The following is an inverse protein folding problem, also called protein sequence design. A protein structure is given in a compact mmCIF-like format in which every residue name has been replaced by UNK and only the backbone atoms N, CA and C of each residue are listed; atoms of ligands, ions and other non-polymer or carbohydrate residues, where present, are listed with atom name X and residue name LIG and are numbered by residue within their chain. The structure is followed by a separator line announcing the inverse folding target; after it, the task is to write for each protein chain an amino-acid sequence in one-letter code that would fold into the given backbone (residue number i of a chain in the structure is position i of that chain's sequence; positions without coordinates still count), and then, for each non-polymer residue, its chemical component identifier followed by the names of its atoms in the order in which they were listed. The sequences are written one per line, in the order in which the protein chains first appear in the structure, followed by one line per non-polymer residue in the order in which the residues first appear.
data_IF_936552850748
#
_entry.id   IF_936552850748
#
_cell.length_a   1.000
_cell.length_b   1.000
_cell.length_c   1.000
_cell.angle_alpha   90.00
_cell.angle_beta   90.00
_cell.angle_gamma   90.00
#
_symmetry.space_group_name_H-M   'P 1'
#
loop_
_entity.id
_entity.type
_entity.pdbx_description
1 polymer ?
#
# COMPACT_ATOMS: atom_id res chain seq x y z
N UNK A 1 15.92 14.08 25.60
CA UNK A 1 16.06 14.49 24.52
C UNK A 1 15.13 13.51 23.18
N UNK A 2 15.28 13.14 22.08
CA UNK A 2 14.45 12.42 21.20
C UNK A 2 14.88 11.21 21.81
N UNK A 3 16.32 10.60 22.18
CA UNK A 3 16.72 9.58 22.26
C UNK A 3 16.00 9.07 23.84
N UNK A 4 15.56 9.80 25.04
CA UNK A 4 14.96 9.73 25.68
C UNK A 4 13.46 9.26 25.59
N UNK A 5 12.90 9.52 24.77
CA UNK A 5 11.50 9.41 23.92
C UNK A 5 11.52 7.94 23.10
N UNK A 6 12.23 7.70 22.73
CA UNK A 6 12.46 6.71 22.18
C UNK A 6 12.78 5.15 23.14
N UNK A 7 13.48 5.53 24.30
CA UNK A 7 13.73 4.71 25.09
C UNK A 7 12.57 4.23 26.16
N UNK A 8 11.70 5.74 26.40
CA UNK A 8 10.32 5.58 26.85
C UNK A 8 9.38 4.83 26.62
N UNK A 9 9.22 5.07 25.12
CA UNK A 9 8.32 4.12 24.13
C UNK A 9 8.78 2.45 24.03
N UNK A 10 10.31 2.68 23.81
CA UNK A 10 10.59 1.02 23.86
C UNK A 10 10.05 0.77 25.28
N UNK A 11 10.10 1.17 26.06
CA UNK A 11 10.10 0.69 27.87
C UNK A 11 8.76 0.29 28.21
N UNK A 12 7.76 1.32 27.62
CA UNK A 12 6.08 1.04 27.17
C UNK A 12 5.34 -0.03 26.92
N UNK A 13 6.05 -0.77 25.98
CA UNK A 13 5.64 -1.70 25.36
C UNK A 13 5.98 -2.99 25.90
N UNK A 14 6.91 -2.89 27.18
CA UNK A 14 7.55 -4.14 27.54
C UNK A 14 8.48 -4.46 27.05
N UNK A 15 9.21 -4.09 26.27
CA UNK A 15 10.15 -4.81 25.47
C UNK A 15 9.89 -5.15 24.22
N UNK A 16 8.45 -5.93 23.85
CA UNK A 16 7.36 -6.66 22.72
C UNK A 16 7.59 -5.91 21.71
N UNK A 17 7.99 -4.89 21.24
CA UNK A 17 8.18 -4.17 20.09
C UNK A 17 9.32 -2.82 19.79
N UNK A 18 9.56 -3.22 18.84
CA UNK A 18 11.16 -2.54 18.58
C UNK A 18 10.62 -1.03 17.59
N UNK A 19 11.08 0.02 18.70
CA UNK A 19 10.90 1.01 18.31
C UNK A 19 11.77 1.54 17.75
N UNK A 20 11.76 2.00 16.34
CA UNK A 20 12.74 2.55 15.58
C UNK A 20 13.05 3.54 15.28
N UNK A 21 13.85 4.61 14.73
CA UNK A 21 13.77 6.01 14.95
C UNK A 21 13.27 6.02 12.68
N UNK A 22 12.43 6.45 12.32
CA UNK A 22 11.63 6.24 11.00
C UNK A 22 12.98 7.45 10.11
N UNK A 23 13.47 6.51 9.38
CA UNK A 23 14.38 7.33 8.13
C UNK A 23 13.38 7.58 7.10
N UNK A 24 14.35 8.58 6.02
CA UNK A 24 13.36 8.82 4.20
C UNK A 24 13.41 7.22 4.15
N UNK A 25 14.79 6.83 4.19
CA UNK A 25 15.09 5.18 3.92
C UNK A 25 13.96 3.69 4.25
N UNK A 26 13.25 4.11 4.99
CA UNK A 26 12.29 3.27 5.46
C UNK A 26 10.64 3.64 4.69
N UNK A 27 10.49 4.64 3.73
CA UNK A 27 9.80 4.71 2.75
C UNK A 27 9.88 4.11 1.45
N UNK A 28 9.17 3.64 1.43
CA UNK A 28 8.86 3.36 -0.60
C UNK A 28 8.47 4.23 -1.31
N UNK A 29 9.04 4.15 -2.57
CA UNK A 29 8.00 4.80 -3.59
C UNK A 29 7.51 3.90 -4.60
N UNK A 30 6.65 3.53 -4.10
CA UNK A 30 5.62 2.78 -4.80
C UNK A 30 4.63 3.23 -5.94
N UNK A 31 5.40 2.74 -7.19
CA UNK A 31 4.69 3.31 -8.44
C UNK A 31 3.07 2.67 -8.90
N UNK A 32 2.39 3.47 -9.17
CA UNK A 32 1.12 3.13 -9.70
C UNK A 32 0.84 2.34 -10.83
N UNK A 33 0.49 1.04 -10.41
CA UNK A 33 0.79 0.04 -11.73
C UNK A 33 -0.82 -0.17 -12.17
N UNK A 34 -1.86 0.97 -11.68
CA UNK A 34 -3.22 0.28 -11.86
C UNK A 34 -3.54 0.97 -13.20
N UNK A 35 -4.45 0.42 -13.73
CA UNK A 35 -5.31 0.85 -14.93
C UNK A 35 -6.85 1.39 -15.06
N UNK A 36 -6.43 3.08 -14.76
CA UNK A 36 -7.25 3.66 -14.63
C UNK A 36 -8.33 3.65 -16.08
N UNK A 37 -8.57 2.98 -17.31
CA UNK A 37 -8.93 2.90 -18.26
C UNK A 37 -10.22 1.59 -17.67
N UNK A 38 -9.33 0.52 -16.86
CA UNK A 38 -9.53 -0.69 -16.88
C UNK A 38 -10.99 -0.31 -15.49
N UNK A 39 -10.77 0.04 -14.35
CA UNK A 39 -11.38 0.76 -13.28
C UNK A 39 -12.66 1.31 -14.16
N UNK A 40 -12.77 2.48 -15.15
CA UNK A 40 -13.57 3.47 -15.43
C UNK A 40 -14.23 2.10 -16.27
N UNK A 41 -14.36 1.13 -16.62
CA UNK A 41 -15.35 0.09 -17.58
C UNK A 41 -15.40 -0.74 -17.09
N UNK A 42 -15.69 -1.10 -15.71
CA UNK A 42 -15.67 -1.92 -15.02
C UNK A 42 -17.25 -1.48 -13.96
N UNK A 43 -18.55 -2.57 -14.01
CA UNK A 43 -19.88 -2.39 -14.06
C UNK A 43 -19.60 -3.47 -13.04
N UNK A 44 -20.52 -3.29 -11.89
CA UNK A 44 -20.56 -2.19 -11.23
C UNK A 44 -19.34 -1.49 -10.75
N UNK A 45 -19.01 -0.03 -11.23
CA UNK A 45 -17.86 0.65 -10.60
C UNK A 45 -17.84 0.18 -9.38
N UNK A 46 -16.03 -0.65 -8.65
CA UNK A 46 -15.43 -1.04 -7.75
C UNK A 46 -15.32 0.16 -6.60
N UNK A 47 -15.77 0.55 -5.66
CA UNK A 47 -15.83 1.30 -4.33
C UNK A 47 -15.34 0.82 -3.20
N UNK A 48 -13.89 1.13 -2.66
CA UNK A 48 -13.25 -0.05 -1.70
C UNK A 48 -14.40 0.17 -0.42
N UNK A 49 -15.41 1.37 -0.26
CA UNK A 49 -16.12 1.54 1.04
C UNK A 49 -17.26 0.95 0.99
N UNK A 50 -17.60 -0.01 -0.15
CA UNK A 50 -18.72 -1.17 -0.47
C UNK A 50 -17.91 -2.66 -0.41
N UNK A 51 -16.78 -2.81 -0.42
CA UNK A 51 -15.86 -4.11 0.22
C UNK A 51 -16.34 -4.47 1.34
N UNK A 52 -16.83 -5.79 1.60
CA UNK A 52 -17.09 -6.37 2.88
C UNK A 52 -16.36 -7.63 2.98
N UNK A 53 -15.54 -8.20 2.31
CA UNK A 53 -14.25 -9.10 2.12
C UNK A 53 -13.55 -9.03 0.65
N UNK A 54 -12.01 -8.95 1.11
CA UNK A 54 -10.93 -8.87 0.06
C UNK A 54 -9.63 -9.83 0.44
N UNK A 55 -10.18 -10.63 -1.07
CA UNK A 55 -9.04 -11.99 -1.13
C UNK A 55 -8.21 -11.54 -2.12
N UNK A 56 -6.85 -11.69 -1.40
CA UNK A 56 -5.35 -12.20 -2.11
C UNK A 56 -4.48 -13.15 -2.27
N UNK A 57 -4.99 -14.29 -3.63
CA UNK A 57 -4.12 -15.14 -3.56
C UNK A 57 -2.68 -14.87 -4.06
N UNK A 58 -1.51 -15.81 -3.38
CA UNK A 58 -0.77 -15.61 -3.62
C UNK A 58 -0.08 -16.00 -4.87
N UNK A 59 0.55 -15.03 -5.60
CA UNK A 59 1.13 -15.75 -7.50
C UNK A 59 -0.44 -15.15 -8.06
N UNK A 60 -1.31 -14.84 -7.98
CA UNK A 60 -2.44 -13.99 -8.79
C UNK A 60 -2.25 -12.49 -8.94
N UNK A 61 -2.50 -12.01 -10.01
CA UNK A 61 -2.47 -10.42 -10.11
C UNK A 61 -3.49 -9.74 -10.20
N UNK A 62 -4.53 -10.50 -9.57
CA UNK A 62 -5.91 -9.99 -9.59
C UNK A 62 -6.21 -10.39 -8.10
N UNK A 63 -7.52 -9.23 -8.01
CA UNK A 63 -8.19 -8.75 -6.84
C UNK A 63 -9.50 -9.48 -6.58
N UNK A 64 -10.21 -10.17 -5.31
CA UNK A 64 -10.78 -11.19 -5.45
C UNK A 64 -11.77 -10.50 -4.41
N UNK A 65 -13.26 -9.81 -4.61
CA UNK A 65 -13.74 -9.07 -3.47
C UNK A 65 -15.56 -9.34 -3.34
N UNK A 66 -16.05 -9.16 -2.37
CA UNK A 66 -17.04 -9.08 -2.22
C UNK A 66 -18.07 -7.79 -1.49
N UNK A 67 -19.03 -7.82 -2.15
CA UNK A 67 -19.66 -6.67 -1.82
C UNK A 67 -20.65 -6.92 -0.31
N UNK A 68 -20.69 -8.36 -0.60
CA UNK A 68 -21.68 -8.87 0.70
C UNK A 68 -21.46 -10.54 0.83
N UNK A 69 -21.67 -10.38 2.11
CA UNK A 69 -21.23 -12.09 2.83
C UNK A 69 -21.41 -12.97 1.97
N UNK A 70 -21.96 -12.97 1.91
CA UNK A 70 -23.16 -14.77 1.20
C UNK A 70 -22.95 -14.35 -0.44
N UNK A 71 -22.29 -13.39 -1.27
CA UNK A 71 -21.91 -13.66 -2.65
C UNK A 71 -20.74 -13.98 -3.17
N UNK A 72 -20.51 -14.87 -4.42
CA UNK A 72 -19.72 -14.62 -4.57
C UNK A 72 -18.65 -14.04 -5.33
N UNK A 73 -17.31 -14.10 -4.85
CA UNK A 73 -16.03 -13.27 -5.05
C UNK A 73 -16.13 -13.27 -6.82
N UNK A 74 -16.18 -11.23 -6.71
CA UNK A 74 -16.25 -10.87 -8.31
C UNK A 74 -14.55 -10.98 -8.47
N UNK A 75 -14.24 -10.98 -9.35
CA UNK A 75 -12.46 -10.90 -9.96
C UNK A 75 -12.51 -9.45 -10.49
N UNK A 76 -11.20 -8.70 -10.20
CA UNK A 76 -11.12 -7.39 -10.33
C UNK A 76 -9.48 -7.36 -11.14
N UNK A 77 -9.43 -7.30 -12.53
CA UNK A 77 -8.36 -7.19 -13.02
C UNK A 77 -8.40 -5.73 -13.63
N UNK A 78 -7.18 -5.15 -12.32
CA UNK A 78 -7.24 -3.96 -12.40
C UNK A 78 -5.69 -3.28 -13.04
N UNK A 79 -5.14 -4.23 -12.60
CA UNK A 79 -3.55 -3.69 -13.53
C UNK A 79 -3.19 -3.40 -15.19
N UNK A 80 -2.32 -2.58 -15.37
CA UNK A 80 -2.03 -2.34 -16.70
C UNK A 80 -1.47 -3.49 -17.64
N UNK A 81 -1.67 -3.33 -18.74
CA UNK A 81 -1.14 -4.60 -19.68
C UNK A 81 0.21 -4.69 -19.61
N UNK A 82 1.10 -3.58 -19.38
CA UNK A 82 2.32 -3.53 -19.37
C UNK A 82 2.86 -4.45 -18.10
N UNK A 83 2.38 -4.13 -17.06
CA UNK A 83 2.35 -4.95 -15.19
C UNK A 83 2.22 -6.36 -15.68
N UNK A 84 1.19 -6.73 -16.15
CA UNK A 84 0.42 -7.96 -16.23
C UNK A 84 1.38 -8.66 -17.24
N UNK A 85 2.22 -8.12 -17.99
CA UNK A 85 3.04 -8.88 -18.97
C UNK A 85 4.40 -8.87 -18.43
N UNK A 86 5.05 -8.14 -17.80
CA UNK A 86 6.07 -7.93 -17.54
C UNK A 86 6.54 -7.98 -15.98
N UNK A 87 5.26 -7.98 -14.80
CA UNK A 87 5.15 -8.14 -13.94
C UNK A 87 5.09 -6.49 -13.13
N UNK A 88 5.04 -6.51 -11.48
CA UNK A 88 5.24 -5.29 -10.93
C UNK A 88 6.29 -5.31 -10.41
N UNK A 89 7.05 -4.02 -10.41
CA UNK A 89 8.23 -4.12 -10.55
C UNK A 89 8.75 -3.49 -8.72
N UNK A 90 9.56 -4.40 -7.99
CA UNK A 90 9.73 -3.68 -6.78
C UNK A 90 9.70 -2.37 -6.32
N UNK A 91 9.20 -1.88 -5.19
CA UNK A 91 8.76 -0.19 -5.63
C UNK A 91 10.60 -0.13 -4.67
N UNK A 92 11.31 0.99 -5.36
CA UNK A 92 12.42 1.88 -4.80
C UNK A 92 12.38 2.28 -3.41
N UNK A 93 13.65 2.59 -2.72
CA UNK A 93 13.67 2.91 -1.60
C UNK A 93 13.76 4.35 -1.63
N UNK A 94 12.85 5.13 -0.63
CA UNK A 94 13.31 7.10 -1.13
C UNK A 94 14.86 7.32 -0.38
N UNK A 95 15.37 8.09 -1.33
CA UNK A 95 16.58 8.55 -0.96
C UNK A 95 16.19 10.10 -0.92
N UNK A 96 15.22 10.69 -0.84
CA UNK A 96 15.06 12.28 -0.35
C UNK A 96 13.92 11.97 0.22
N UNK A 97 13.23 13.61 1.45
CA UNK A 97 12.20 13.50 1.80
C UNK A 97 11.47 14.38 1.00
N UNK A 98 9.97 14.39 0.72
CA UNK A 98 9.31 14.99 -0.29
C UNK A 98 8.49 16.31 1.21
N UNK A 99 9.43 17.24 0.67
CA UNK A 99 8.97 18.66 1.07
C UNK A 99 9.14 19.68 0.93
N UNK A 100 8.64 20.81 1.52
CA UNK A 100 9.33 22.30 1.34
C UNK A 100 11.04 22.37 1.71
N UNK A 101 12.13 22.58 1.05
CA UNK A 101 13.07 22.96 1.58
C UNK A 101 13.24 23.87 2.85
N UNK A 102 14.12 23.36 3.66
CA UNK A 102 14.18 24.39 4.66
C UNK A 102 15.19 25.89 4.05
N UNK A 103 15.45 25.84 3.06
CA UNK A 103 16.59 26.74 2.91
C UNK A 103 15.36 28.01 1.98
N UNK A 104 14.30 27.66 1.92
CA UNK A 104 13.35 29.30 2.34
C UNK A 104 12.81 29.58 3.14
N UNK A 105 13.64 30.55 4.08
CA UNK A 105 13.16 31.22 5.34
C UNK A 105 14.32 33.05 4.53
#
# INVERSE_FOLDING_TARGET
DFDDYKNCIQTSNSGKTTCIEMNVSDFLDVKDCSSRFKLNKTEPKPYLSNFCEVNFVRGSKKLFYKSKFNEEPVELCFLTAKSLKEGVAQPKIRTSPRGMCSSKK
#
